data_IF_280555757189
#
_entry.id   IF_280555757189
#
_cell.length_a   1.000
_cell.length_b   1.000
_cell.length_c   1.000
_cell.angle_alpha   90.00
_cell.angle_beta   90.00
_cell.angle_gamma   90.00
#
_symmetry.space_group_name_H-M   'P 1'
#
loop_
_entity.id
_entity.type
_entity.pdbx_description
1 polymer ?
#
# COMPACT_ATOMS: atom_id res chain seq x y z
N UNK A 1 8.30 17.99 -18.01
CA UNK A 1 8.91 18.20 -16.89
C UNK A 1 8.99 17.42 -16.16
N UNK A 2 10.97 17.72 -16.35
CA UNK A 2 12.15 16.41 -15.34
C UNK A 2 12.33 18.01 -14.17
N UNK A 3 12.15 17.17 -13.23
CA UNK A 3 12.72 17.24 -11.93
C UNK A 3 12.01 16.98 -10.71
N UNK A 4 12.43 16.57 -9.92
CA UNK A 4 12.77 16.18 -8.84
C UNK A 4 13.87 14.84 -8.31
N UNK A 5 14.61 14.94 -8.12
CA UNK A 5 15.40 13.97 -6.95
C UNK A 5 14.68 13.59 -5.64
N UNK A 6 13.87 12.27 -6.50
CA UNK A 6 13.61 11.76 -4.97
C UNK A 6 14.82 11.09 -4.21
N UNK A 7 14.99 11.88 -3.36
CA UNK A 7 15.82 11.05 -2.09
C UNK A 7 15.41 10.33 -2.02
N UNK A 8 15.66 9.02 -2.32
CA UNK A 8 15.50 7.70 -1.80
C UNK A 8 15.77 7.64 -0.18
N UNK A 9 14.84 7.58 0.78
CA UNK A 9 14.73 7.39 2.06
C UNK A 9 16.17 6.81 2.37
N UNK A 10 17.02 6.97 3.15
CA UNK A 10 18.54 6.36 3.07
C UNK A 10 18.65 4.99 3.60
N UNK A 11 17.47 4.62 3.76
CA UNK A 11 16.79 3.35 4.35
C UNK A 11 16.92 2.19 3.64
N UNK A 12 15.90 2.59 2.54
CA UNK A 12 15.30 1.97 1.42
C UNK A 12 13.92 1.78 1.46
N UNK A 13 13.68 0.99 1.12
CA UNK A 13 12.19 0.12 0.79
C UNK A 13 12.09 -0.66 1.67
N UNK A 14 10.93 -1.11 2.61
CA UNK A 14 10.91 -1.71 3.86
C UNK A 14 11.08 -2.91 3.07
N UNK A 15 11.11 -3.27 2.44
CA UNK A 15 11.42 -4.91 1.68
C UNK A 15 12.73 -5.08 2.03
N UNK A 16 13.73 -4.41 1.68
CA UNK A 16 15.56 -4.02 1.96
C UNK A 16 15.76 -3.89 3.23
N UNK A 17 14.84 -2.96 4.30
CA UNK A 17 14.88 -2.81 5.65
C UNK A 17 14.67 -4.11 6.30
N UNK A 18 13.66 -4.82 6.23
CA UNK A 18 13.11 -6.39 6.93
C UNK A 18 14.20 -7.44 6.49
N UNK A 19 15.04 -7.47 5.28
CA UNK A 19 16.17 -8.00 5.01
C UNK A 19 17.31 -7.97 6.10
N UNK A 20 17.36 -6.68 6.18
CA UNK A 20 18.46 -6.58 7.21
C UNK A 20 18.70 -6.45 8.27
N UNK A 21 17.64 -5.85 9.11
CA UNK A 21 17.26 -5.70 10.44
C UNK A 21 16.12 -6.71 10.79
N UNK A 22 16.28 -6.76 12.40
CA UNK A 22 14.97 -7.30 13.31
C UNK A 22 14.59 -6.11 13.95
N UNK A 23 13.38 -6.12 14.53
CA UNK A 23 13.05 -4.81 15.40
C UNK A 23 12.10 -5.32 16.92
N UNK A 24 12.53 -4.73 17.64
CA UNK A 24 11.30 -4.90 19.20
C UNK A 24 10.18 -4.49 18.32
N UNK A 25 8.93 -4.91 19.27
CA UNK A 25 7.15 -4.63 19.28
C UNK A 25 6.70 -3.00 18.80
N UNK A 26 7.65 -2.46 19.51
CA UNK A 26 7.39 -0.89 19.28
C UNK A 26 7.99 -0.29 17.87
N UNK A 27 9.40 -0.76 17.68
CA UNK A 27 9.89 -0.25 16.36
C UNK A 27 8.49 -0.95 15.20
N UNK A 28 8.40 -2.46 14.76
CA UNK A 28 7.64 -3.22 14.31
C UNK A 28 5.92 -1.93 13.71
N UNK A 29 5.42 -1.93 15.52
CA UNK A 29 4.26 -1.07 15.87
C UNK A 29 4.63 0.38 14.93
N UNK A 30 5.91 0.84 15.00
CA UNK A 30 5.88 2.28 14.41
C UNK A 30 5.56 2.17 12.84
N UNK A 31 6.80 1.43 12.34
CA UNK A 31 6.78 0.90 10.71
C UNK A 31 5.10 0.67 10.41
N UNK A 32 5.05 -0.62 10.70
CA UNK A 32 2.98 -0.80 10.57
C UNK A 32 2.09 0.78 10.11
N UNK A 33 2.20 1.09 11.78
CA UNK A 33 1.42 2.47 11.78
C UNK A 33 1.51 3.76 11.04
N UNK A 34 2.71 3.80 10.68
CA UNK A 34 2.97 5.29 9.59
C UNK A 34 2.37 4.22 7.96
N UNK A 35 2.77 3.16 7.67
CA UNK A 35 2.28 3.25 6.34
C UNK A 35 0.64 2.58 6.46
N UNK A 36 -0.39 2.34 7.46
CA UNK A 36 -1.86 2.65 7.71
C UNK A 36 -2.08 3.62 7.77
N UNK A 37 -1.33 4.87 8.74
CA UNK A 37 -2.15 6.28 8.30
C UNK A 37 -1.56 6.78 6.97
N UNK A 38 -0.10 6.05 6.31
CA UNK A 38 -0.59 6.67 4.91
C UNK A 38 -1.37 5.97 3.91
N UNK A 39 -2.02 4.93 4.08
CA UNK A 39 -2.96 4.46 3.10
C UNK A 39 -4.42 4.91 3.73
N UNK A 40 -4.38 4.81 5.07
CA UNK A 40 -5.75 5.49 4.99
C UNK A 40 -5.98 7.11 5.04
N UNK A 41 -4.99 7.84 4.72
CA UNK A 41 -4.82 9.03 3.67
C UNK A 41 -5.23 9.14 2.28
N UNK A 42 -4.41 8.04 1.75
CA UNK A 42 -5.12 7.95 -0.08
C UNK A 42 -6.63 7.32 -0.04
N UNK A 43 -6.79 6.62 0.92
CA UNK A 43 -8.48 6.07 0.87
C UNK A 43 -9.27 6.78 1.49
N UNK A 44 -9.35 8.03 2.29
CA UNK A 44 -10.19 9.46 2.65
C UNK A 44 -10.04 10.41 1.44
N UNK A 45 -11.50 10.34 0.98
CA UNK A 45 -11.97 11.65 0.63
C UNK A 45 -12.07 12.49 1.43
N UNK A 46 -11.17 13.82 1.13
CA UNK A 46 -11.16 15.33 1.73
C UNK A 46 -11.20 16.22 0.79
N UNK A 47 -11.96 16.98 1.93
CA UNK A 47 -11.96 18.60 1.51
C UNK A 47 -12.34 19.42 2.30
N UNK A 48 -11.31 20.68 2.24
CA UNK A 48 -10.71 21.47 3.15
C UNK A 48 -10.66 22.50 2.31
N UNK A 49 -11.76 23.61 2.60
CA UNK A 49 -11.92 24.96 2.15
C UNK A 49 -12.37 24.73 0.37
N UNK A 50 -11.38 25.05 -0.55
CA UNK A 50 -11.19 24.88 -2.08
C UNK A 50 -10.48 24.15 -1.82
N UNK A 51 -9.45 22.98 -1.43
CA UNK A 51 -9.02 21.73 -1.91
C UNK A 51 -9.93 20.97 -2.12
N UNK A 52 -9.72 20.14 -2.45
CA UNK A 52 -10.74 18.58 -2.81
C UNK A 52 -9.25 17.69 -3.21
N UNK A 53 -9.24 16.56 -2.30
CA UNK A 53 -8.74 15.30 -2.85
C UNK A 53 -9.23 14.29 -2.38
N UNK A 54 -9.60 13.79 -3.36
CA UNK A 54 -10.67 12.30 -4.08
C UNK A 54 -9.89 10.89 -3.35
N UNK A 55 -10.48 10.40 -3.33
CA UNK A 55 -9.88 8.70 -2.57
C UNK A 55 -8.84 8.16 -3.77
N UNK A 56 -7.87 7.27 -2.87
CA UNK A 56 -7.51 7.44 -4.10
C UNK A 56 -6.96 5.47 -3.89
N UNK A 57 -7.24 4.52 -4.90
CA UNK A 57 -6.56 2.96 -4.45
C UNK A 57 -5.17 3.22 -5.19
N UNK A 58 -4.06 2.76 -3.97
CA UNK A 58 -2.99 2.36 -4.64
C UNK A 58 -2.72 1.16 -5.33
N UNK A 59 -3.15 -0.21 -5.99
CA UNK A 59 -3.24 -1.25 -6.45
C UNK A 59 -1.94 -1.95 -6.31
N UNK A 60 -1.35 -1.48 -6.30
CA UNK A 60 0.57 -2.13 -6.20
C UNK A 60 1.21 -1.48 -4.63
N UNK A 61 0.48 -1.77 -3.66
CA UNK A 61 0.82 -1.76 -2.04
C UNK A 61 1.52 -3.57 -1.68
N UNK A 62 3.23 -2.91 -1.81
CA UNK A 62 4.00 -3.90 -1.30
C UNK A 62 4.92 -3.48 -0.60
N UNK A 63 5.70 -4.60 0.28
CA UNK A 63 6.66 -3.48 0.95
C UNK A 63 8.37 -2.81 0.08
N UNK A 64 7.87 -3.17 -1.01
CA UNK A 64 9.31 -2.45 -2.11
C UNK A 64 8.67 -0.94 -2.44
N UNK A 65 7.35 -0.93 -2.16
CA UNK A 65 6.90 0.15 -2.77
C UNK A 65 6.35 1.26 -1.37
N UNK A 66 6.79 0.71 -0.26
CA UNK A 66 7.10 1.36 1.18
C UNK A 66 8.25 1.54 1.08
N UNK A 67 8.38 3.01 1.35
CA UNK A 67 10.04 3.68 1.64
C UNK A 67 10.07 3.70 3.23
N UNK A 68 11.34 3.46 4.43
CA UNK A 68 11.62 3.71 5.29
C UNK A 68 12.52 4.88 5.82
N UNK A 69 11.88 5.57 6.71
CA UNK A 69 13.06 6.69 7.04
C UNK A 69 13.39 6.94 8.32
N UNK A 70 14.61 7.40 8.21
CA UNK A 70 15.34 8.05 9.39
C UNK A 70 14.92 7.81 10.83
N UNK A 71 13.24 8.07 11.31
CA UNK A 71 12.92 8.20 12.71
C UNK A 71 11.93 7.15 12.49
N UNK A 72 13.05 5.67 11.71
CA UNK A 72 11.66 4.55 11.64
C UNK A 72 9.94 4.42 11.34
N UNK A 73 9.86 6.08 11.09
CA UNK A 73 8.50 5.87 10.14
C UNK A 73 8.82 5.93 8.53
N UNK A 74 7.39 5.25 7.98
CA UNK A 74 7.32 4.62 6.48
C UNK A 74 6.55 5.63 5.48
N UNK A 75 6.65 5.44 4.37
CA UNK A 75 6.03 6.57 3.28
C UNK A 75 5.56 5.50 2.07
N UNK A 76 4.51 5.43 1.94
CA UNK A 76 4.00 4.91 0.51
C UNK A 76 4.57 5.91 -0.41
N UNK A 77 4.78 4.74 -1.69
CA UNK A 77 6.01 5.27 -2.52
C UNK A 77 5.42 4.52 -4.02
N UNK A 78 5.45 5.14 -5.25
CA UNK A 78 5.05 4.60 -6.64
C UNK A 78 3.46 4.12 -6.78
N UNK A 79 3.29 5.33 -7.11
CA UNK A 79 1.56 5.64 -8.06
C UNK A 79 0.91 5.19 -9.05
N UNK A 80 2.63 4.54 -9.60
CA UNK A 80 2.46 4.10 -11.06
C UNK A 80 0.65 3.51 -11.50
N UNK A 81 0.46 2.98 -10.72
CA UNK A 81 -0.94 2.13 -11.04
C UNK A 81 -2.26 2.57 -10.19
N UNK A 82 -1.84 3.42 -9.16
CA UNK A 82 -3.11 4.38 -8.41
C UNK A 82 -4.03 4.85 -9.45
N UNK A 83 -4.96 4.83 -8.57
CA UNK A 83 -6.60 5.02 -9.09
C UNK A 83 -7.32 6.14 -8.70
N UNK A 84 -7.74 6.93 -8.86
CA UNK A 84 -8.71 8.07 -7.90
C UNK A 84 -10.10 7.45 -8.23
N UNK A 85 -10.48 7.37 -6.94
CA UNK A 85 -11.83 6.87 -6.67
C UNK A 85 -12.79 7.90 -6.26
N UNK A 86 -13.54 8.65 -7.86
CA UNK A 86 -14.53 9.45 -7.89
C UNK A 86 -15.74 8.95 -7.48
N UNK A 87 -16.74 9.33 -6.79
CA UNK A 87 -17.65 8.57 -6.73
C UNK A 87 -18.87 8.09 -7.97
N UNK A 88 -19.19 6.64 -8.35
CA UNK A 88 -20.04 6.53 -9.43
C UNK A 88 -19.79 7.02 -10.97
N UNK A 89 -18.33 7.19 -11.23
CA UNK A 89 -17.89 7.74 -12.36
C UNK A 89 -16.32 7.04 -12.41
N UNK A 90 -16.21 5.67 -12.82
CA UNK A 90 -15.29 5.48 -13.30
C UNK A 90 -15.54 5.37 -14.72
N UNK A 91 -14.50 5.81 -15.22
CA UNK A 91 -14.60 6.92 -16.61
C UNK A 91 -15.10 5.78 -17.71
N UNK A 92 -16.47 5.50 -17.84
CA UNK A 92 -16.73 5.02 -18.96
C UNK A 92 -16.43 3.61 -19.54
N UNK A 93 -17.73 2.77 -18.88
CA UNK A 93 -17.49 0.87 -18.79
C UNK A 93 -17.23 0.39 -20.16
N UNK A 94 -16.21 -0.03 -20.46
CA UNK A 94 -15.88 -0.96 -21.55
C UNK A 94 -15.34 -2.14 -20.64
N UNK A 95 -15.61 -3.36 -21.33
CA UNK A 95 -15.06 -4.44 -21.03
C UNK A 95 -13.47 -4.94 -20.64
N UNK A 96 -13.20 -4.52 -22.28
CA UNK A 96 -11.56 -4.19 -21.56
C UNK A 96 -10.91 -3.74 -20.55
N UNK A 97 -11.67 -2.05 -20.27
CA UNK A 97 -10.86 -1.47 -19.12
C UNK A 97 -11.45 -2.22 -18.00
N UNK A 98 -12.34 -3.05 -17.55
CA UNK A 98 -12.46 -3.56 -16.34
C UNK A 98 -11.46 -4.66 -16.01
N UNK A 99 -11.05 -5.26 -16.98
CA UNK A 99 -10.04 -6.22 -17.10
C UNK A 99 -8.57 -5.58 -16.48
N UNK A 100 -8.23 -4.84 -17.30
CA UNK A 100 -7.33 -3.69 -17.32
C UNK A 100 -7.44 -3.42 -15.47
N UNK A 101 -8.73 -3.05 -14.79
CA UNK A 101 -8.56 -2.86 -13.63
C UNK A 101 -8.51 -3.77 -12.16
N UNK A 102 -8.60 -4.83 -13.22
CA UNK A 102 -8.38 -6.43 -11.95
C UNK A 102 -6.78 -7.36 -12.06
N UNK A 103 -6.05 -6.93 -13.17
CA UNK A 103 -5.36 -7.53 -13.69
C UNK A 103 -3.52 -7.31 -13.23
N UNK A 104 -3.84 -6.06 -12.60
CA UNK A 104 -2.34 -5.00 -12.49
C UNK A 104 -2.07 -5.36 -11.38
N UNK A 105 -0.44 -5.53 -11.00
CA UNK A 105 0.00 -5.09 -9.56
C UNK A 105 0.73 -6.17 -9.27
N UNK A 106 1.95 -6.40 -8.33
CA UNK A 106 1.95 -7.26 -7.99
C UNK A 106 2.04 -8.57 -7.72
N UNK A 107 1.78 -9.88 -7.97
CA UNK A 107 1.27 -10.91 -7.99
C UNK A 107 1.19 -11.52 -6.66
N UNK A 108 1.90 -11.52 -5.65
CA UNK A 108 2.18 -12.26 -4.24
C UNK A 108 1.51 -11.40 -3.73
N UNK A 109 0.89 -9.93 -3.60
CA UNK A 109 0.51 -9.48 -3.28
C UNK A 109 -1.04 -8.96 -3.43
N UNK A 110 -1.67 -9.87 -4.57
CA UNK A 110 -2.95 -9.74 -5.26
C UNK A 110 -4.02 -10.24 -4.09
N UNK A 111 -5.20 -9.76 -4.30
CA UNK A 111 -6.22 -10.07 -3.29
C UNK A 111 -6.93 -11.18 -3.85
N UNK A 112 -7.46 -12.79 -3.32
CA UNK A 112 -8.05 -13.35 -3.87
C UNK A 112 -8.61 -12.82 -5.22
N UNK A 113 -9.49 -12.54 -4.55
CA UNK A 113 -10.79 -11.72 -5.77
C UNK A 113 -9.82 -11.56 -7.38
N UNK A 114 -8.97 -10.38 -6.68
CA UNK A 114 -7.84 -10.09 -7.74
C UNK A 114 -7.56 -11.65 -8.62
N UNK A 115 -7.03 -12.27 -7.95
CA UNK A 115 -6.44 -13.27 -8.42
C UNK A 115 -7.63 -14.28 -9.72
N UNK A 116 -8.91 -14.72 -8.88
CA UNK A 116 -9.73 -15.30 -9.73
C UNK A 116 -10.70 -14.36 -10.80
N UNK A 117 -10.32 -13.06 -10.84
CA UNK A 117 -10.97 -11.79 -11.80
C UNK A 117 -12.51 -11.53 -11.11
N UNK A 118 -12.38 -11.70 -9.97
CA UNK A 118 -14.03 -11.77 -9.37
C UNK A 118 -14.58 -10.76 -8.93
N UNK A 119 -13.74 -9.35 -8.92
CA UNK A 119 -13.54 -7.91 -8.36
C UNK A 119 -15.01 -7.88 -8.44
N UNK A 120 -15.50 -7.07 -7.53
CA UNK A 120 -17.00 -6.38 -7.29
C UNK A 120 -16.75 -4.86 -7.96
N UNK A 121 -17.27 -4.93 -9.30
CA UNK A 121 -16.74 -3.81 -10.07
C UNK A 121 -18.10 -2.92 -9.96
N UNK A 122 -19.25 -2.92 -9.54
CA UNK A 122 -20.49 -2.22 -9.10
C UNK A 122 -19.95 -1.47 -8.03
N UNK A 123 -19.31 -2.19 -6.55
CA UNK A 123 -19.33 -0.99 -5.61
C UNK A 123 -17.16 -0.82 -5.75
N UNK A 124 -16.83 -0.47 -7.09
CA UNK A 124 -14.82 -0.59 -7.27
C UNK A 124 -14.74 0.60 -6.54
N UNK A 125 -14.59 1.18 -5.59
CA UNK A 125 -14.56 2.04 -4.46
C UNK A 125 -14.24 0.90 -3.39
N UNK A 126 -15.37 0.72 -2.60
CA UNK A 126 -14.98 -0.05 -1.63
C UNK A 126 -14.05 -1.59 -2.26
N UNK A 127 -14.29 -2.21 -3.40
CA UNK A 127 -13.61 -3.11 -3.73
C UNK A 127 -12.05 -2.97 -3.76
N UNK A 128 -11.31 -2.20 -4.40
CA UNK A 128 -9.97 -1.45 -4.19
C UNK A 128 -9.10 -0.87 -3.53
N UNK A 129 -10.50 -0.41 -2.76
CA UNK A 129 -9.85 0.04 -1.27
C UNK A 129 -9.91 -1.63 -0.30
N UNK A 130 -10.08 -2.47 -0.40
CA UNK A 130 -10.54 -4.11 0.12
C UNK A 130 -9.15 -4.55 -0.59
N UNK A 131 -8.83 -4.64 -1.97
CA UNK A 131 -7.66 -4.95 -2.48
C UNK A 131 -6.22 -4.38 -1.83
N UNK A 132 -5.90 -3.17 -1.63
CA UNK A 132 -4.72 -2.35 -0.62
C UNK A 132 -4.84 -3.28 0.92
N UNK A 133 -5.84 -3.41 1.24
CA UNK A 133 -6.28 -3.60 2.62
C UNK A 133 -5.67 -5.26 2.49
N UNK A 134 -5.88 -6.09 1.81
CA UNK A 134 -5.34 -7.17 2.11
C UNK A 134 -4.13 -7.08 1.48
N UNK A 135 -3.47 -6.38 0.67
CA UNK A 135 -1.79 -6.19 0.50
C UNK A 135 -1.30 -5.63 1.85
N UNK A 136 -1.79 -4.75 2.74
CA UNK A 136 -1.10 -4.18 3.81
C UNK A 136 -1.11 -5.37 4.87
N UNK A 137 -2.03 -6.09 5.00
CA UNK A 137 -2.43 -7.14 5.56
C UNK A 137 -0.71 -8.48 5.64
N UNK A 138 -0.22 -8.45 4.23
CA UNK A 138 0.65 -9.14 4.12
C UNK A 138 1.92 -8.46 4.74
N UNK A 139 2.40 -6.70 4.56
CA UNK A 139 3.28 -6.03 4.85
C UNK A 139 3.17 -6.25 6.23
N UNK A 140 1.92 -6.61 6.69
CA UNK A 140 2.04 -6.60 8.57
C UNK A 140 2.91 -7.93 8.62
N UNK A 141 2.33 -8.73 7.78
CA UNK A 141 2.78 -9.96 8.51
C UNK A 141 4.88 -10.47 8.15
N UNK A 142 4.92 -9.78 7.20
CA UNK A 142 6.19 -9.45 6.69
C UNK A 142 7.15 -8.56 7.66
N UNK A 143 6.60 -7.43 8.59
CA UNK A 143 7.09 -6.90 9.54
C UNK A 143 7.12 -7.67 11.08
N UNK A 144 6.22 -8.14 10.98
CA UNK A 144 5.95 -9.09 12.38
C UNK A 144 6.71 -9.89 12.39
N UNK A 145 7.02 -10.87 10.93
CA UNK A 145 8.19 -12.03 10.95
C UNK A 145 9.51 -11.42 11.59
N UNK A 146 9.40 -10.31 11.79
CA UNK A 146 11.12 -9.76 11.81
C UNK A 146 10.84 -9.14 13.41
N UNK A 147 10.07 -9.28 14.37
CA UNK A 147 9.95 -9.23 15.34
C UNK A 147 10.44 -9.75 16.35
N UNK A 148 11.74 -9.12 17.35
CA UNK A 148 12.46 -10.20 17.87
C UNK A 148 11.57 -10.24 19.35
N UNK A 149 10.60 -9.88 19.83
CA UNK A 149 9.76 -9.96 20.69
C UNK A 149 8.67 -10.83 20.68
N UNK A 150 7.72 -11.91 19.34
CA UNK A 150 7.26 -12.42 18.99
C UNK A 150 7.74 -13.71 19.32
N UNK A 151 9.24 -13.79 18.96
CA UNK A 151 9.83 -15.05 18.83
C UNK A 151 10.95 -14.84 20.20
N UNK A 152 10.88 -14.83 21.28
CA UNK A 152 11.35 -15.18 22.55
C UNK A 152 12.39 -16.33 22.34
N UNK A 153 13.81 -16.58 22.28
CA UNK A 153 14.55 -17.61 22.23
C UNK A 153 15.05 -18.07 20.81
N UNK A 154 14.30 -17.58 19.59
CA UNK A 154 14.80 -17.78 18.48
C UNK A 154 15.59 -16.37 17.74
N UNK A 155 16.44 -15.78 18.74
CA UNK A 155 17.28 -15.02 17.91
C UNK A 155 18.36 -15.78 17.18
N UNK A 156 18.65 -14.92 16.17
CA UNK A 156 19.71 -15.45 14.87
C UNK A 156 21.11 -16.01 15.24
#
# INVERSE_FOLDING_TARGET
LKSRRCCSPPQGSLCQYLSLQTGDWVSCCRLTHSVTRGLAYLHTELLRGDIYKPAVSHRDLNSRNVLVKNDGTCVISDFGLSMKLTGNRLVRPGEEENAAISEVGTVRYMAPEVLEGAVNLRDCESALKQVDMYALGLIYWETFMRCTDLFPGNSP
#
